data_IF_322902967690
#
_entry.id   IF_322902967690
#
_cell.length_a   1.000
_cell.length_b   1.000
_cell.length_c   1.000
_cell.angle_alpha   90.00
_cell.angle_beta   90.00
_cell.angle_gamma   90.00
#
_symmetry.space_group_name_H-M   'P 1'
#
loop_
_entity.id
_entity.type
_entity.pdbx_description
1 polymer ?
#
# COMPACT_ATOMS: atom_id res chain seq x y z
N UNK A 1 -6.57 -2.05 -7.29
CA UNK A 1 -6.50 -1.76 -5.68
C UNK A 1 -6.05 -0.53 -5.15
N UNK A 2 -6.69 0.03 -4.27
CA UNK A 2 -6.00 1.47 -3.99
C UNK A 2 -5.55 1.32 -2.29
N UNK A 3 -6.71 1.33 -1.30
CA UNK A 3 -6.31 1.81 0.34
C UNK A 3 -6.38 0.62 0.75
N UNK A 4 -6.33 -0.95 0.33
CA UNK A 4 -6.02 -2.17 0.47
C UNK A 4 -4.79 -2.50 0.54
N UNK A 5 -3.57 -1.86 0.20
CA UNK A 5 -2.49 -1.82 -0.37
C UNK A 5 -1.84 -1.60 0.83
N UNK A 6 -2.10 -0.85 2.09
CA UNK A 6 -2.29 -0.21 3.13
C UNK A 6 -2.41 -1.24 4.61
N UNK A 7 -3.31 -1.96 4.18
CA UNK A 7 -3.75 -2.99 5.30
C UNK A 7 -2.68 -3.75 5.57
N UNK A 8 -1.66 -5.18 4.66
CA UNK A 8 -1.02 -5.92 5.49
C UNK A 8 0.23 -4.91 6.38
N UNK A 9 0.33 -3.71 5.92
CA UNK A 9 1.28 -2.77 7.21
C UNK A 9 0.38 -2.43 8.44
N UNK A 10 -1.03 -2.33 8.48
CA UNK A 10 -1.79 -2.19 9.83
C UNK A 10 -1.48 -3.71 10.51
N UNK A 11 -1.46 -5.03 9.84
CA UNK A 11 -1.43 -6.44 10.42
C UNK A 11 0.18 -6.38 11.10
N UNK A 12 1.27 -6.15 9.90
CA UNK A 12 2.50 -6.67 10.59
C UNK A 12 3.42 -5.59 11.55
N UNK A 13 2.76 -3.97 11.61
CA UNK A 13 3.30 -3.57 12.35
C UNK A 13 3.05 -3.54 14.19
N UNK A 14 2.22 -4.96 14.46
CA UNK A 14 2.42 -6.38 15.16
C UNK A 14 3.93 -6.48 15.55
N UNK A 15 4.30 -7.27 14.40
CA UNK A 15 5.69 -7.75 14.78
C UNK A 15 6.96 -7.49 14.64
N UNK A 16 6.72 -5.56 14.12
CA UNK A 16 7.65 -5.01 13.95
C UNK A 16 7.21 -3.57 14.86
N UNK A 17 7.21 -3.44 15.92
CA UNK A 17 6.99 -2.54 16.41
C UNK A 17 7.17 -1.05 16.69
N UNK A 18 8.90 -1.38 16.25
CA UNK A 18 9.78 -0.44 15.86
C UNK A 18 9.68 0.28 15.16
N UNK A 19 9.44 0.30 13.99
CA UNK A 19 8.68 0.31 12.77
C UNK A 19 7.41 1.19 12.15
N UNK A 20 8.31 2.76 11.80
CA UNK A 20 7.65 3.57 11.96
C UNK A 20 6.22 2.89 10.77
N UNK A 21 4.89 3.71 11.56
CA UNK A 21 3.43 3.02 10.27
C UNK A 21 3.64 3.41 9.02
N UNK A 22 4.11 5.18 8.90
CA UNK A 22 3.96 5.27 7.36
C UNK A 22 5.11 4.57 6.93
N UNK A 23 6.45 4.10 7.21
CA UNK A 23 6.97 3.56 6.16
C UNK A 23 6.71 1.53 6.17
N UNK A 24 5.91 1.16 7.19
CA UNK A 24 4.89 -0.52 6.54
C UNK A 24 4.05 0.27 6.04
N UNK A 25 3.32 1.39 6.09
CA UNK A 25 2.56 1.54 4.85
C UNK A 25 2.61 2.04 3.05
N UNK A 26 3.68 2.69 3.47
CA UNK A 26 4.20 3.08 2.14
C UNK A 26 5.24 2.32 1.74
N UNK A 27 5.40 0.91 1.94
CA UNK A 27 5.94 -0.50 1.68
C UNK A 27 5.04 -1.46 1.07
N UNK A 28 4.03 -1.27 1.59
CA UNK A 28 2.97 -1.48 0.85
C UNK A 28 2.13 -1.11 -0.41
N UNK A 29 2.41 -0.05 -0.97
CA UNK A 29 1.82 0.72 -1.87
C UNK A 29 3.23 1.39 -2.66
N UNK A 30 4.39 0.79 -2.26
CA UNK A 30 5.69 0.79 -3.03
C UNK A 30 5.14 0.79 -4.12
N UNK A 31 4.95 -0.49 -4.80
CA UNK A 31 5.39 -0.64 -6.43
C UNK A 31 4.08 0.10 -6.83
N UNK A 32 2.71 0.68 -6.81
CA UNK A 32 2.44 1.58 -7.41
C UNK A 32 2.76 2.72 -7.52
N UNK A 33 3.67 3.21 -6.42
CA UNK A 33 4.28 4.47 -6.30
C UNK A 33 5.41 4.82 -7.76
N UNK A 34 5.90 3.82 -7.75
CA UNK A 34 7.42 3.49 -8.66
C UNK A 34 6.30 3.40 -10.02
N UNK A 35 5.93 3.01 -10.01
CA UNK A 35 4.66 2.42 -11.16
C UNK A 35 4.21 3.77 -11.79
N UNK A 36 3.49 4.21 -11.23
CA UNK A 36 3.17 6.02 -11.18
C UNK A 36 4.43 6.91 -12.01
N UNK A 37 5.40 6.85 -11.14
CA UNK A 37 6.67 7.69 -11.50
C UNK A 37 7.23 6.51 -12.84
N UNK A 38 7.36 5.61 -13.17
CA UNK A 38 8.05 5.23 -14.04
C UNK A 38 6.62 5.08 -15.50
N UNK A 39 5.75 4.92 -15.56
CA UNK A 39 4.56 5.37 -16.22
C UNK A 39 4.81 6.54 -17.08
N UNK A 40 4.93 7.61 -15.77
CA UNK A 40 5.15 8.60 -16.57
C UNK A 40 6.27 9.40 -17.63
N UNK A 41 7.64 8.28 -16.91
CA UNK A 41 8.81 8.12 -17.88
C UNK A 41 8.79 7.63 -18.95
N UNK A 42 7.18 6.74 -18.96
CA UNK A 42 7.08 6.05 -20.64
C UNK A 42 7.85 4.57 -20.12
N UNK A 43 8.27 4.28 -19.27
CA UNK A 43 9.42 2.91 -18.92
C UNK A 43 8.26 2.04 -18.41
N UNK A 44 7.06 1.99 -17.93
CA UNK A 44 6.07 1.33 -17.57
C UNK A 44 5.05 1.79 -18.44
N UNK A 45 3.49 1.33 -18.45
CA UNK A 45 2.29 1.34 -19.40
C UNK A 45 0.85 0.87 -18.96
N UNK A 46 -0.20 1.50 -18.62
CA UNK A 46 -1.03 0.87 -18.34
C UNK A 46 -2.34 1.39 -19.30
N UNK A 47 -3.18 0.84 -19.95
CA UNK A 47 -4.57 1.20 -20.75
C UNK A 47 -5.53 0.88 -20.55
N UNK A 48 -6.62 1.43 -20.41
CA UNK A 48 -7.95 1.32 -20.69
C UNK A 48 -8.17 0.09 -21.13
N UNK A 49 -8.10 0.29 -21.87
CA UNK A 49 -8.73 -0.89 -23.69
C UNK A 49 -7.31 -1.90 -23.86
N UNK A 50 -7.87 -3.14 -23.24
CA UNK A 50 -7.17 -4.15 -23.75
C UNK A 50 -7.02 -4.29 -25.11
N UNK A 51 -7.36 -3.73 -26.05
CA UNK A 51 -7.41 -3.75 -27.23
C UNK A 51 -5.90 -2.97 -27.91
N UNK A 52 -5.27 -1.94 -27.04
CA UNK A 52 -4.01 -1.50 -27.39
C UNK A 52 -2.98 -2.25 -26.26
N UNK A 53 -1.84 -2.51 -27.10
CA UNK A 53 -0.96 -3.52 -26.75
C UNK A 53 -0.24 -1.99 -25.57
N UNK A 54 -0.03 -2.26 -24.68
CA UNK A 54 0.66 -1.46 -23.66
C UNK A 54 2.17 -2.20 -24.22
N UNK A 55 2.72 -0.95 -24.21
CA UNK A 55 4.55 -1.51 -25.06
C UNK A 55 5.02 -0.30 -24.44
N UNK A 56 5.98 -0.01 -23.36
CA UNK A 56 6.56 1.10 -22.73
C UNK A 56 7.34 1.27 -23.77
N UNK A 57 7.33 2.84 -24.95
CA UNK A 57 8.17 3.13 -25.71
C UNK A 57 9.72 4.08 -25.23
N UNK A 58 10.51 3.72 -25.44
CA UNK A 58 11.50 4.71 -24.27
C UNK A 58 12.44 5.49 -25.74
N UNK A 59 12.80 6.87 -26.27
CA UNK A 59 13.22 7.50 -27.20
C UNK A 59 12.55 7.01 -28.64
N UNK A 60 11.44 6.74 -28.83
CA UNK A 60 10.66 6.27 -29.77
C UNK A 60 11.30 4.50 -30.07
N UNK A 61 11.75 3.85 -29.58
CA UNK A 61 12.00 2.31 -29.46
C UNK A 61 10.67 1.34 -28.51
N UNK A 62 10.22 0.88 -28.88
CA UNK A 62 8.80 0.01 -28.62
C UNK A 62 9.69 -1.25 -28.06
N UNK A 63 9.37 -1.44 -26.55
CA UNK A 63 10.08 -2.10 -25.77
C UNK A 63 8.66 -3.42 -25.89
N UNK A 64 8.51 -4.60 -26.26
CA UNK A 64 7.48 -5.49 -26.14
C UNK A 64 8.21 -6.43 -25.15
N UNK A 65 7.10 -6.17 -23.61
CA UNK A 65 7.44 -6.62 -22.63
C UNK A 65 6.02 -8.08 -22.56
N UNK A 66 5.96 -8.37 -21.56
CA UNK A 66 4.93 -9.62 -21.05
C UNK A 66 4.11 -8.90 -20.77
N UNK A 67 2.71 -9.01 -20.97
CA UNK A 67 1.55 -8.21 -21.20
C UNK A 67 1.43 -9.18 -19.58
N UNK A 68 1.41 -7.99 -18.52
CA UNK A 68 0.20 -8.52 -16.78
C UNK A 68 -0.64 -7.28 -16.93
N UNK A 69 -1.85 -8.03 -17.14
CA UNK A 69 -2.46 -7.31 -16.83
C UNK A 69 -2.88 -6.94 -15.33
N UNK A 70 -3.33 -6.20 -15.00
CA UNK A 70 -3.72 -5.63 -13.46
C UNK A 70 -5.04 -4.93 -13.50
N UNK A 71 -6.11 -5.39 -13.03
CA UNK A 71 -7.24 -4.88 -12.70
C UNK A 71 -7.24 -3.38 -12.49
N UNK A 72 -8.11 -2.54 -13.38
CA UNK A 72 -8.77 -2.85 -14.52
C UNK A 72 -8.33 -2.36 -16.15
N UNK A 73 -6.63 -2.49 -15.97
CA UNK A 73 -5.87 -2.23 -16.62
C UNK A 73 -5.23 -3.15 -17.55
N UNK A 74 -4.95 -2.74 -19.28
CA UNK A 74 -4.01 -3.56 -19.61
C UNK A 74 -2.40 -2.83 -19.23
N UNK A 75 -1.37 -3.50 -18.72
CA UNK A 75 -0.35 -2.94 -18.24
C UNK A 75 0.76 -3.49 -18.80
N UNK A 76 1.80 -2.92 -18.96
CA UNK A 76 3.56 -3.82 -18.85
C UNK A 76 4.09 -2.86 -17.91
N UNK A 77 4.59 -3.71 -16.67
CA UNK A 77 5.27 -2.88 -15.24
C UNK A 77 5.65 -4.34 -14.99
N UNK A 78 7.17 -4.46 -15.92
CA UNK A 78 8.57 -5.63 -15.51
C UNK A 78 9.23 -5.40 -14.52
N UNK A 79 9.02 -3.88 -14.19
CA UNK A 79 9.81 -3.69 -12.90
C UNK A 79 8.92 -3.11 -11.04
N UNK A 80 7.70 -2.66 -11.40
CA UNK A 80 6.89 -2.67 -10.13
C UNK A 80 6.13 -3.60 -9.99
N UNK A 81 5.74 -4.60 -10.65
CA UNK A 81 5.01 -5.82 -10.32
C UNK A 81 5.16 -7.55 -10.71
N UNK A 82 6.50 -7.42 -11.52
CA UNK A 82 7.14 -8.36 -11.22
C UNK A 82 7.92 -9.20 -10.15
N UNK A 83 7.66 -10.63 -9.77
CA UNK A 83 8.06 -11.34 -8.73
C UNK A 83 9.44 -10.73 -8.35
N UNK A 84 10.29 -10.75 -9.19
CA UNK A 84 11.61 -10.43 -9.26
C UNK A 84 12.20 -8.53 -8.73
N UNK A 85 11.35 -8.02 -9.36
CA UNK A 85 11.00 -6.44 -9.32
C UNK A 85 10.59 -6.16 -8.22
N UNK A 86 9.27 -6.25 -7.35
CA UNK A 86 9.16 -6.70 -6.00
C UNK A 86 10.24 -6.82 -5.02
N UNK A 87 10.72 -7.83 -5.47
CA UNK A 87 11.79 -8.24 -4.02
C UNK A 87 12.67 -7.40 -3.65
N UNK A 88 13.29 -6.98 -5.68
CA UNK A 88 14.18 -5.83 -5.58
C UNK A 88 13.86 -4.16 -4.60
N UNK A 89 12.88 -4.17 -5.21
CA UNK A 89 12.08 -2.44 -4.68
C UNK A 89 12.22 -2.72 -2.77
N UNK A 90 12.10 -4.23 -2.42
CA UNK A 90 11.24 -4.09 -1.42
C UNK A 90 12.87 -4.23 -0.37
N UNK A 91 13.65 -4.82 -1.18
CA UNK A 91 15.36 -5.10 -0.13
C UNK A 91 15.61 -3.81 -0.26
N UNK A 92 15.35 -3.13 -1.25
CA UNK A 92 16.43 -1.55 -1.40
C UNK A 92 15.61 -0.87 -0.24
N UNK A 93 14.22 -0.59 -0.09
CA UNK A 93 13.50 -0.09 -0.05
C UNK A 93 13.83 -0.23 1.74
N UNK A 94 13.77 -1.63 2.32
CA UNK A 94 13.72 -1.68 3.82
C UNK A 94 14.91 -1.57 3.97
N UNK A 95 16.40 -1.69 3.30
CA UNK A 95 17.51 -1.93 3.69
C UNK A 95 17.70 0.08 4.21
N UNK A 96 17.21 0.91 3.15
CA UNK A 96 16.85 2.38 3.25
C UNK A 96 16.46 2.87 4.69
N UNK A 97 15.17 1.69 5.28
CA UNK A 97 14.72 2.64 6.25
C UNK A 97 15.45 1.94 7.44
N UNK A 98 15.48 0.74 7.12
CA UNK A 98 16.26 -0.39 8.56
C UNK A 98 17.62 0.92 8.82
N UNK A 99 18.84 1.14 7.44
CA UNK A 99 19.75 1.64 8.32
C UNK A 99 19.56 3.32 9.06
N UNK A 100 18.82 3.25 8.29
CA UNK A 100 18.40 5.38 8.36
C UNK A 100 17.82 5.23 9.62
N UNK A 101 16.89 4.61 10.02
CA UNK A 101 16.06 4.59 11.55
C UNK A 101 16.74 3.64 12.34
N UNK A 102 18.02 2.58 12.16
CA UNK A 102 18.61 1.93 12.50
C UNK A 102 17.54 0.52 13.71
N UNK A 103 16.83 0.31 12.44
CA UNK A 103 15.84 -0.76 13.10
C UNK A 103 16.36 -2.53 13.08
N UNK A 104 15.60 -2.98 13.53
CA UNK A 104 16.02 -5.03 13.97
C UNK A 104 15.78 -5.32 12.61
N UNK A 105 16.36 -6.46 11.94
CA UNK A 105 16.61 -7.75 11.12
C UNK A 105 14.68 -7.52 11.59
N UNK A 106 13.83 -8.22 11.94
CA UNK A 106 12.67 -8.24 12.17
C UNK A 106 11.82 -7.09 11.28
N UNK A 107 12.43 -5.95 11.30
CA UNK A 107 11.63 -4.89 10.97
C UNK A 107 12.12 -4.80 9.15
N UNK A 108 13.12 -4.55 9.20
CA UNK A 108 13.63 -5.47 7.50
C UNK A 108 12.86 -6.27 7.14
N UNK A 109 12.56 -7.84 7.84
CA UNK A 109 11.84 -8.21 7.51
C UNK A 109 9.71 -7.94 7.38
N UNK A 110 9.96 -7.34 7.75
CA UNK A 110 8.63 -6.91 8.09
C UNK A 110 8.15 -6.02 6.62
N UNK A 111 8.82 -4.94 6.32
CA UNK A 111 8.94 -3.76 5.36
C UNK A 111 8.91 -4.91 4.09
N UNK A 112 9.95 -5.61 4.21
CA UNK A 112 10.26 -6.82 2.48
C UNK A 112 8.41 -7.54 2.47
N UNK A 113 7.88 -8.50 3.76
CA UNK A 113 7.00 -8.70 3.30
C UNK A 113 5.52 -7.75 2.69
N UNK A 114 5.42 -6.64 4.23
CA UNK A 114 4.81 -5.28 3.17
C UNK A 114 4.49 -5.29 1.88
N UNK A 115 5.42 -4.87 1.38
CA UNK A 115 6.13 -4.35 0.08
C UNK A 115 5.47 -5.88 -0.86
N UNK A 116 5.75 -7.25 -0.53
CA UNK A 116 5.21 -8.35 -1.61
C UNK A 116 4.36 -8.39 -1.07
N UNK A 117 3.71 -8.21 -0.01
CA UNK A 117 2.12 -8.35 -0.11
C UNK A 117 1.18 -8.13 -1.17
N UNK A 118 2.03 -7.28 -1.50
CA UNK A 118 1.71 -6.17 -3.06
C UNK A 118 0.70 -7.29 -3.82
N UNK A 119 1.62 -8.73 -4.66
CA UNK A 119 1.25 -9.52 -5.28
C UNK A 119 0.24 -10.36 -4.75
N UNK A 120 0.45 -11.23 -3.37
CA UNK A 120 -1.30 -11.65 -3.32
C UNK A 120 -2.50 -10.99 -3.57
N UNK A 121 -2.64 -9.61 -2.98
CA UNK A 121 -3.70 -8.89 -3.18
C UNK A 121 -4.06 -8.76 -4.02
N UNK A 122 -3.11 -8.47 -5.09
CA UNK A 122 -3.64 -8.08 -6.61
C UNK A 122 -4.05 -9.48 -6.98
N UNK A 123 -3.58 -10.48 -7.17
CA UNK A 123 -3.83 -11.67 -7.54
C UNK A 123 -5.38 -12.14 -6.80
N UNK A 124 -5.65 -11.56 -5.39
CA UNK A 124 -6.77 -11.73 -5.04
C UNK A 124 -8.11 -11.19 -5.77
N UNK A 125 -7.42 -9.83 -6.37
CA UNK A 125 -8.97 -8.85 -6.91
C UNK A 125 -8.71 -9.00 -8.28
N UNK A 126 -7.77 -9.56 -8.85
CA UNK A 126 -7.52 -9.76 -9.97
C UNK A 126 -8.90 -10.38 -10.84
N UNK A 127 -9.19 -9.22 -11.98
CA UNK A 127 -10.48 -9.88 -13.49
C UNK A 127 -9.26 -10.52 -13.97
N UNK A 128 -10.26 -11.51 -14.23
CA UNK A 128 -9.82 -12.19 -15.54
C UNK A 128 -10.39 -11.68 -17.15
N UNK A 129 -9.48 -11.01 -17.85
CA UNK A 129 -9.93 -10.19 -18.89
C UNK A 129 -11.25 -11.12 -19.28
N UNK A 130 -12.10 -9.98 -19.62
CA UNK A 130 -13.36 -10.53 -20.40
C UNK A 130 -13.54 -10.61 -21.68
N UNK A 131 -12.33 -10.49 -22.58
CA UNK A 131 -11.74 -10.93 -24.23
C UNK A 131 -11.03 -11.94 -24.15
N UNK A 132 -10.74 -13.10 -23.83
CA UNK A 132 -10.29 -14.23 -24.25
C UNK A 132 -11.51 -15.04 -25.30
N UNK A 133 -11.71 -15.43 -25.95
CA UNK A 133 -12.72 -16.27 -26.95
C UNK A 133 -12.44 -17.87 -26.65
N UNK A 134 -10.99 -17.75 -26.28
CA UNK A 134 -10.62 -19.22 -26.40
C UNK A 134 -9.82 -20.05 -25.12
N UNK A 135 -10.29 -20.67 -24.68
CA UNK A 135 -9.82 -21.44 -23.20
C UNK A 135 -10.55 -21.35 -22.43
N UNK A 136 -12.05 -21.31 -22.00
CA UNK A 136 -12.50 -21.48 -20.81
C UNK A 136 -12.40 -22.70 -20.28
N UNK A 137 -12.11 -23.70 -20.60
CA UNK A 137 -12.45 -24.91 -20.24
C UNK A 137 -11.13 -25.80 -19.43
N UNK A 138 -9.86 -25.15 -19.89
CA UNK A 138 -8.57 -25.58 -18.95
C UNK A 138 -8.24 -25.21 -17.43
N UNK A 139 -9.00 -24.70 -16.88
CA UNK A 139 -8.40 -23.43 -15.70
C UNK A 139 -9.08 -24.08 -14.18
N UNK A 140 -8.22 -23.75 -13.48
CA UNK A 140 -8.64 -24.24 -11.80
C UNK A 140 -10.01 -23.70 -11.39
N UNK A 141 -10.73 -24.33 -10.72
CA UNK A 141 -12.06 -23.90 -10.80
C UNK A 141 -12.28 -22.77 -10.08
N UNK A 142 -11.41 -21.98 -9.33
CA UNK A 142 -10.94 -21.07 -8.58
C UNK A 142 -11.39 -19.34 -10.02
N UNK A 143 -10.31 -20.22 -11.16
CA UNK A 143 -10.72 -19.05 -12.24
C UNK A 143 -12.23 -19.27 -13.31
N UNK A 144 -12.81 -19.94 -12.53
CA UNK A 144 -13.64 -20.23 -14.03
C UNK A 144 -15.02 -19.50 -13.97
N UNK A 145 -15.34 -18.28 -13.09
CA UNK A 145 -16.71 -17.09 -12.76
C UNK A 145 -16.57 -16.08 -12.66
N UNK A 146 -16.55 -15.44 -14.32
CA UNK A 146 -17.08 -13.92 -13.98
C UNK A 146 -17.88 -13.74 -12.97
N UNK A 147 -17.17 -13.59 -11.60
CA UNK A 147 -17.93 -12.69 -10.74
C UNK A 147 -18.12 -10.90 -10.98
N UNK A 148 -19.24 -10.95 -11.50
CA UNK A 148 -19.34 -9.31 -12.19
C UNK A 148 -19.18 -8.60 -11.25
N UNK A 149 -19.17 -8.77 -9.59
CA UNK A 149 -18.82 -7.75 -9.02
C UNK A 149 -18.14 -7.00 -8.81
N UNK A 150 -16.77 -7.01 -9.38
CA UNK A 150 -15.69 -6.38 -9.28
C UNK A 150 -15.74 -5.53 -10.88
N UNK A 151 -16.54 -5.90 -11.36
CA UNK A 151 -16.44 -4.70 -13.01
C UNK A 151 -16.90 -3.32 -12.52
N UNK A 152 -18.05 -3.53 -11.26
CA UNK A 152 -18.95 -2.46 -10.73
C UNK A 152 -17.92 -1.51 -10.11
N UNK A 153 -17.72 -0.49 -10.16
CA UNK A 153 -16.77 0.52 -8.98
C UNK A 153 -17.38 -0.01 -7.84
N UNK A 154 -18.46 0.04 -7.40
CA UNK A 154 -18.68 -0.54 -6.34
C UNK A 154 -17.94 -1.67 -5.73
N UNK A 155 -17.65 -2.86 -6.28
CA UNK A 155 -17.17 -4.05 -5.85
C UNK A 155 -15.86 -3.66 -5.52
N UNK A 156 -14.84 -2.88 -6.04
CA UNK A 156 -13.74 -2.28 -6.05
C UNK A 156 -13.74 -1.60 -4.74
N UNK A 157 -14.85 -1.09 -4.48
CA UNK A 157 -14.96 -0.31 -3.71
C UNK A 157 -15.41 -0.81 -2.11
N UNK A 158 -16.02 -1.37 -1.90
CA UNK A 158 -16.24 -1.93 -0.96
C UNK A 158 -15.45 -3.09 -1.12
N UNK A 159 -14.71 -3.79 -1.47
CA UNK A 159 -13.43 -4.86 -1.59
C UNK A 159 -12.42 -4.44 -0.63
N UNK A 160 -11.83 -3.29 -1.32
CA UNK A 160 -10.89 -2.49 -1.06
C UNK A 160 -10.35 -2.31 0.36
N UNK A 161 -11.81 -1.21 0.57
CA UNK A 161 -12.78 -0.84 1.61
C UNK A 161 -12.56 -2.08 3.49
N UNK A 162 -13.11 -2.88 2.53
CA UNK A 162 -13.40 -4.07 3.52
C UNK A 162 -12.00 -4.93 3.99
N UNK A 163 -11.08 -4.88 3.12
CA UNK A 163 -9.69 -5.60 3.47
C UNK A 163 -9.32 -4.31 4.18
N UNK A 164 -8.79 -3.12 3.91
CA UNK A 164 -9.12 -2.49 4.91
C UNK A 164 -9.26 -2.38 6.03
N UNK A 165 -10.61 -2.12 6.18
CA UNK A 165 -11.17 -1.99 7.75
C UNK A 165 -11.28 -3.12 8.38
N UNK A 166 -10.99 -4.47 8.19
CA UNK A 166 -10.18 -5.44 8.79
C UNK A 166 -8.78 -5.33 9.26
N UNK A 167 -8.16 -5.02 8.91
CA UNK A 167 -6.54 -4.82 8.86
C UNK A 167 -7.20 -3.33 10.23
N UNK A 168 -7.84 -2.05 9.64
CA UNK A 168 -7.52 -1.41 11.05
C UNK A 168 -8.14 -2.11 12.23
N UNK A 169 -9.65 -2.77 12.67
CA UNK A 169 -10.16 -3.40 13.66
C UNK A 169 -8.90 -4.46 14.03
N UNK A 170 -8.32 -5.19 13.40
CA UNK A 170 -7.30 -6.23 13.88
C UNK A 170 -6.12 -5.27 14.67
N UNK A 171 -5.47 -4.30 13.82
CA UNK A 171 -4.61 -3.53 14.07
C UNK A 171 -5.20 -2.54 15.54
N UNK A 172 -6.19 -2.22 15.68
CA UNK A 172 -6.82 -1.45 16.70
C UNK A 172 -7.01 -2.86 17.97
N UNK A 173 -7.28 -4.01 17.60
CA UNK A 173 -7.39 -4.64 18.61
C UNK A 173 -5.81 -5.79 19.21
N UNK A 174 -5.32 -5.33 18.43
CA UNK A 174 -3.88 -5.74 18.54
C UNK A 174 -3.03 -4.84 18.55
N UNK A 175 -2.90 -3.72 18.57
CA UNK A 175 -2.36 -2.10 19.47
C UNK A 175 -2.10 -2.88 20.65
N UNK A 176 -0.77 -3.12 21.65
CA UNK A 176 -1.04 -3.94 22.56
C UNK A 176 -1.27 -2.42 23.59
N UNK A 177 -1.84 -2.40 24.88
CA UNK A 177 -2.14 -1.24 25.40
C UNK A 177 -0.49 -0.75 25.54
N UNK A 178 -0.69 0.80 25.19
CA UNK A 178 0.63 1.30 25.32
C UNK A 178 1.57 1.23 26.80
N UNK A 179 0.63 1.02 28.15
CA UNK A 179 1.63 0.83 29.18
C UNK A 179 2.17 -0.84 29.42
N UNK A 180 1.86 -2.19 28.50
CA UNK A 180 2.08 -3.27 28.09
C UNK A 180 3.32 -3.35 27.56
N UNK A 181 3.50 -2.73 26.49
CA UNK A 181 4.20 -2.27 25.73
C UNK A 181 5.51 -1.58 25.79
N UNK A 182 5.11 -0.63 26.59
CA UNK A 182 6.04 0.54 26.80
C UNK A 182 7.09 -0.38 28.12
N UNK A 183 5.95 -0.82 28.77
CA UNK A 183 6.96 -1.58 29.68
C UNK A 183 7.80 -2.53 29.37
N UNK A 184 7.31 -3.43 28.62
CA UNK A 184 8.46 -4.87 27.78
C UNK A 184 9.33 -3.83 26.98
N UNK A 185 9.45 -2.97 26.58
CA UNK A 185 10.52 -2.00 25.70
C UNK A 185 10.93 -0.55 26.33
N UNK A 186 11.08 -0.68 27.90
CA UNK A 186 11.37 0.23 28.69
C UNK A 186 11.33 1.78 27.87
N UNK A 187 9.82 1.79 27.47
CA UNK A 187 9.50 3.02 27.13
C UNK A 187 8.16 3.93 27.79
N UNK A 188 8.71 5.34 28.09
CA UNK A 188 7.74 6.05 29.03
C UNK A 188 6.25 5.71 28.93
N UNK A 189 5.44 5.43 29.80
CA UNK A 189 3.86 5.09 30.01
C UNK A 189 3.50 6.22 29.86
N UNK A 190 2.62 6.79 28.76
CA UNK A 190 2.19 7.94 29.02
C UNK A 190 0.72 7.88 29.69
N UNK A 191 0.71 8.75 30.65
CA UNK A 191 -0.46 8.76 31.30
C UNK A 191 -1.90 8.12 30.05
N UNK A 192 -3.01 7.55 30.70
CA UNK A 192 -4.25 7.50 29.89
C UNK A 192 -4.96 9.14 29.62
N UNK A 193 -4.89 9.58 30.58
CA UNK A 193 -5.32 11.22 30.48
C UNK A 193 -4.35 12.03 29.34
N UNK A 194 -3.51 12.24 28.90
CA UNK A 194 -2.71 12.74 27.73
C UNK A 194 -2.75 11.93 26.84
N UNK A 195 -3.15 10.49 25.82
CA UNK A 195 -3.51 9.81 25.20
C UNK A 195 -4.68 10.92 24.23
N UNK A 196 -4.23 11.05 23.20
CA UNK A 196 -5.72 11.94 22.44
C UNK A 196 -6.60 10.62 21.97
N UNK A 197 -7.40 10.83 21.73
CA UNK A 197 -8.95 10.06 21.82
C UNK A 197 -8.31 9.05 20.59
N UNK A 198 -8.14 7.60 20.86
CA UNK A 198 -7.44 6.97 19.97
C UNK A 198 -8.70 6.50 18.82
N UNK A 199 -10.31 6.73 19.48
CA UNK A 199 -11.22 7.05 18.29
C UNK A 199 -11.47 7.77 17.39
N UNK A 200 -11.11 8.57 18.04
CA UNK A 200 -10.98 9.91 16.71
C UNK A 200 -9.60 9.72 15.35
N UNK A 201 -8.73 9.33 16.24
CA UNK A 201 -7.79 9.08 15.14
C UNK A 201 -8.07 7.74 13.88
N UNK A 202 -8.76 6.91 14.47
CA UNK A 202 -9.06 5.07 13.55
C UNK A 202 -10.35 6.27 12.79
N UNK A 203 -11.33 6.87 12.80
CA UNK A 203 -12.22 7.27 12.37
C UNK A 203 -11.94 8.28 11.49
N UNK A 204 -11.32 9.17 11.26
CA UNK A 204 -10.48 10.02 10.64
C UNK A 204 -9.32 9.38 9.58
N UNK A 205 -8.71 8.02 9.62
CA UNK A 205 -8.23 7.54 8.76
C UNK A 205 -9.27 6.84 8.09
N UNK A 206 -10.49 6.28 8.99
CA UNK A 206 -10.79 5.68 8.22
C UNK A 206 -11.69 6.31 6.92
N UNK A 207 -12.32 7.66 7.41
CA UNK A 207 -13.02 8.58 6.70
C UNK A 207 -11.98 8.92 5.12
N UNK A 208 -10.78 9.47 5.41
CA UNK A 208 -9.74 9.74 4.43
C UNK A 208 -9.34 8.31 3.31
N UNK A 209 -9.69 7.15 4.09
CA UNK A 209 -9.53 6.03 3.23
C UNK A 209 -10.59 5.89 2.61
N UNK A 210 -11.46 5.76 3.25
CA UNK A 210 -12.69 5.91 2.14
C UNK A 210 -13.38 6.71 0.88
N UNK A 211 -12.88 8.30 1.92
CA UNK A 211 -12.38 9.32 0.16
C UNK A 211 -11.35 9.16 -0.67
N UNK A 212 -10.56 8.15 -0.48
CA UNK A 212 -9.16 7.99 -1.75
C UNK A 212 -9.94 6.81 -2.19
N UNK A 213 -10.35 5.47 -1.99
CA UNK A 213 -11.09 4.75 -1.99
C UNK A 213 -12.46 4.63 -3.31
N UNK A 214 -12.72 5.92 -3.04
CA UNK A 214 -14.12 6.31 -3.43
C UNK A 214 -13.55 7.13 -4.95
N UNK A 215 -12.61 8.14 -4.43
CA UNK A 215 -11.64 8.87 -5.34
C UNK A 215 -11.21 7.92 -6.91
N UNK A 216 -10.17 6.92 -6.18
CA UNK A 216 -10.15 5.41 -7.25
C UNK A 216 -10.87 4.93 -7.95
N UNK A 217 -12.22 4.65 -6.99
CA UNK A 217 -13.46 3.58 -7.44
C UNK A 217 -14.22 4.21 -8.49
N UNK A 218 -14.76 5.49 -8.38
CA UNK A 218 -15.65 6.19 -9.49
C UNK A 218 -14.43 7.42 -10.37
N UNK A 219 -13.89 7.85 -9.79
CA UNK A 219 -13.55 9.05 -10.74
C UNK A 219 -12.14 8.57 -11.65
N UNK A 220 -11.60 7.00 -11.71
CA UNK A 220 -10.93 7.03 -12.25
C UNK A 220 -9.17 7.04 -11.93
N UNK A 221 -9.14 7.30 -10.57
CA UNK A 221 -8.13 7.34 -10.20
C UNK A 221 -6.61 6.74 -10.41
N UNK A 222 -6.75 5.72 -11.02
CA UNK A 222 -6.04 4.45 -11.56
C UNK A 222 -5.44 4.25 -12.61
N UNK A 223 -6.11 5.33 -13.91
CA UNK A 223 -5.96 5.67 -14.62
C UNK A 223 -4.59 6.39 -15.87
N UNK A 224 -3.69 5.98 -14.70
CA UNK A 224 -2.42 6.78 -15.62
C UNK A 224 -2.22 6.06 -16.93
N UNK A 225 -2.82 7.09 -17.99
CA UNK A 225 -2.35 6.51 -19.55
C UNK A 225 -1.02 7.16 -19.39
N UNK A 226 -0.29 6.66 -20.45
CA UNK A 226 1.44 6.80 -20.44
C UNK A 226 1.02 8.43 -20.76
N UNK A 227 2.12 9.51 -20.28
CA UNK A 227 1.87 10.92 -21.11
C UNK A 227 0.97 11.64 -19.54
N UNK A 228 0.16 10.90 -19.04
CA UNK A 228 -0.93 11.54 -18.55
C UNK A 228 -0.14 12.20 -16.91
N UNK A 229 0.77 12.99 -17.11
CA UNK A 229 1.54 13.33 -15.84
C UNK A 229 0.83 13.69 -14.55
N UNK A 230 -0.46 14.28 -14.82
CA UNK A 230 -1.49 14.84 -14.08
C UNK A 230 -1.89 14.09 -13.05
N UNK A 231 -2.63 12.65 -13.77
CA UNK A 231 -3.12 11.40 -12.84
C UNK A 231 -1.89 10.87 -12.00
N UNK A 232 -0.76 10.63 -13.03
CA UNK A 232 0.30 10.00 -11.94
C UNK A 232 0.79 10.90 -10.97
N UNK A 233 0.79 12.40 -10.98
CA UNK A 233 0.78 13.02 -9.84
C UNK A 233 0.00 12.84 -8.93
N UNK A 234 -1.56 13.20 -9.32
CA UNK A 234 -2.33 12.75 -8.29
C UNK A 234 -2.22 11.68 -7.51
N UNK A 235 -1.95 10.55 -8.08
CA UNK A 235 -1.94 9.01 -7.59
C UNK A 235 -0.53 9.11 -6.38
N UNK A 236 0.47 9.71 -6.87
CA UNK A 236 1.47 9.82 -5.31
C UNK A 236 1.44 10.60 -4.63
N UNK A 237 0.54 11.77 -4.58
CA UNK A 237 0.13 12.61 -3.72
C UNK A 237 -0.76 11.85 -2.84
N UNK A 238 -1.63 11.25 -3.24
CA UNK A 238 -2.47 10.41 -2.29
C UNK A 238 -1.88 8.86 -1.63
N UNK A 239 -1.02 8.68 -2.24
CA UNK A 239 -0.39 7.60 -1.83
C UNK A 239 0.56 7.94 -0.57
N UNK A 240 1.43 9.32 -0.92
CA UNK A 240 1.94 9.91 0.10
C UNK A 240 1.23 10.57 1.13
N UNK A 241 0.06 11.40 0.82
CA UNK A 241 -0.70 11.48 1.75
C UNK A 241 -1.21 10.69 2.68
N UNK A 242 -1.51 9.81 2.15
CA UNK A 242 -2.03 8.19 3.25
C UNK A 242 -0.97 7.91 4.28
N UNK A 243 0.05 7.48 3.21
CA UNK A 243 1.07 7.40 4.77
C UNK A 243 1.70 8.55 5.42
N UNK A 244 1.11 9.27 5.12
CA UNK A 244 0.96 11.01 6.23
C UNK A 244 0.39 10.69 7.26
N UNK A 245 -1.06 10.08 7.04
CA UNK A 245 -2.11 9.90 7.64
C UNK A 245 -1.63 8.77 8.42
N UNK A 246 -1.14 7.74 8.05
CA UNK A 246 -0.85 6.54 8.68
C UNK A 246 0.42 7.06 9.88
N UNK A 247 1.12 8.07 9.88
CA UNK A 247 2.59 8.65 10.46
C UNK A 247 1.51 9.33 11.83
N UNK A 248 0.21 10.19 11.37
CA UNK A 248 -0.34 10.96 12.03
C UNK A 248 -1.06 9.95 13.27
N UNK A 249 -1.58 8.95 12.57
CA UNK A 249 -2.05 7.77 13.21
C UNK A 249 -1.00 7.35 14.36
N UNK A 250 -0.08 6.69 13.87
CA UNK A 250 1.26 6.57 14.99
C UNK A 250 1.37 6.94 16.09
N UNK A 251 1.09 8.80 16.11
CA UNK A 251 0.77 9.71 17.28
C UNK A 251 -0.04 9.58 18.22
N UNK A 252 -1.23 8.56 18.13
CA UNK A 252 -1.89 8.08 18.68
C UNK A 252 -1.24 6.50 19.33
N UNK A 253 -1.39 6.36 18.89
CA UNK A 253 -0.71 4.14 19.23
C UNK A 253 0.73 4.37 19.86
N UNK A 254 1.64 5.23 19.88
CA UNK A 254 2.89 5.09 20.02
C UNK A 254 3.31 6.28 20.75
N UNK A 255 3.96 6.29 22.00
CA UNK A 255 4.48 7.53 22.58
C UNK A 255 5.81 7.90 21.95
N UNK A 256 5.58 9.46 21.30
CA UNK A 256 6.51 9.90 20.99
C UNK A 256 7.74 9.79 22.24
N UNK A 257 8.63 9.28 22.06
CA UNK A 257 10.19 8.98 23.08
C UNK A 257 10.03 10.75 22.46
N UNK A 258 10.08 11.65 23.25
CA UNK A 258 10.87 12.92 24.01
C UNK A 258 12.43 12.39 24.25
N UNK A 259 13.18 12.13 22.87
CA UNK A 259 14.56 12.30 22.98
C UNK A 259 14.83 12.34 24.78
N UNK A 260 15.83 11.27 25.63
CA UNK A 260 16.15 11.72 26.92
C UNK A 260 17.14 13.01 26.93
N UNK A 261 17.67 13.62 26.09
CA UNK A 261 18.30 14.74 26.19
C UNK A 261 17.13 16.30 26.50
N UNK A 262 15.78 16.03 25.77
CA UNK A 262 14.71 17.07 26.71
C UNK A 262 14.20 17.24 27.66
N UNK A 263 14.27 15.84 28.44
CA UNK A 263 14.09 15.70 29.99
C UNK A 263 15.48 16.25 30.98
N UNK A 264 16.73 15.66 30.44
CA UNK A 264 17.71 15.71 31.14
C UNK A 264 18.14 17.55 31.22
N UNK A 265 17.95 18.44 30.23
CA UNK A 265 17.85 19.83 30.17
C UNK A 265 16.90 20.30 31.16
N UNK A 266 15.43 19.38 31.47
CA UNK A 266 14.60 20.16 32.47
C UNK A 266 14.60 20.09 33.66
N UNK A 267 15.64 19.33 34.24
CA UNK A 267 15.96 18.60 35.07
C UNK A 267 17.43 19.50 36.14
N UNK A 268 17.74 20.34 34.99
CA UNK A 268 19.03 21.22 35.66
C UNK A 268 18.39 22.88 35.53
#
# INVERSE_FOLDING_TARGET
MWVAHFAPSLVLSRFAPATPLWALGLAGALPDLIFFGLAAAGLESSHHSHSIPSSPEIFGLEFKGSTTNCFPFSAVYPYTHSTAGQLVLASVFATLITVSHRLSLTSYATLVLATLSHLPLDMAIHRLDAGTPAGADTRPIWKRHDVPLFNYPWGTYISDLGIFLFAVLFHARTVYPPDQHAAKMGIPIVPMEQRRDFTSGYLKMLAVAACLQAHFSFWGGGEVEQGDLAKAAIAVVETLGFAYVLSVLEGYTSVKLETRKAQSKKKQ
#
